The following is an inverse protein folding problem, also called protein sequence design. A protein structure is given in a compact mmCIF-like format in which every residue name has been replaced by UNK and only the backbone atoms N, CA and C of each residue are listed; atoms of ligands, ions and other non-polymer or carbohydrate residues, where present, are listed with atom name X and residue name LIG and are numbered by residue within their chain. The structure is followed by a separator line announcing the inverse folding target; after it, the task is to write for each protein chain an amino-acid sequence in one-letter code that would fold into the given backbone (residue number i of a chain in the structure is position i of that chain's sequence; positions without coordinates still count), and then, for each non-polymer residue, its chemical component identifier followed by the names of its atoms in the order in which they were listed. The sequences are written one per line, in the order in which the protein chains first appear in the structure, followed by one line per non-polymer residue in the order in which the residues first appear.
data_IF_695550449510
#
_entry.id   IF_695550449510
#
_cell.length_a   1.000
_cell.length_b   1.000
_cell.length_c   1.000
_cell.angle_alpha   90.00
_cell.angle_beta   90.00
_cell.angle_gamma   90.00
#
_symmetry.space_group_name_H-M   'P 1'
#
loop_
_entity.id
_entity.type
_entity.pdbx_description
1 polymer ?
#
# COMPACT_ATOMS: atom_id res chain seq x y z
N UNK A 1 -8.10 -32.47 2.69
CA UNK A 1 -7.36 -31.47 2.90
C UNK A 1 -6.33 -31.39 2.20
N UNK A 2 -5.95 -30.31 1.49
CA UNK A 2 -4.52 -30.09 1.61
C UNK A 2 -4.00 -28.96 2.45
N UNK A 3 -3.54 -29.83 3.37
CA UNK A 3 -3.01 -28.49 4.53
C UNK A 3 -1.43 -27.96 4.24
N UNK A 4 -1.27 -26.89 3.55
CA UNK A 4 0.25 -26.52 3.39
C UNK A 4 1.02 -25.28 4.53
N UNK A 5 1.97 -25.48 4.81
CA UNK A 5 2.68 -24.24 5.50
C UNK A 5 3.66 -23.92 4.82
N UNK A 6 3.02 -22.52 4.87
CA UNK A 6 3.18 -21.25 4.52
C UNK A 6 4.64 -20.62 5.45
N UNK A 7 6.04 -20.56 4.84
CA UNK A 7 6.90 -20.37 5.88
C UNK A 7 7.19 -18.59 5.22
N UNK A 8 6.36 -17.68 5.75
CA UNK A 8 7.15 -16.28 5.80
C UNK A 8 7.83 -15.66 6.74
N UNK A 9 9.29 -16.10 6.65
CA UNK A 9 10.22 -15.30 7.31
C UNK A 9 10.05 -14.09 7.79
N UNK A 10 10.49 -13.16 8.58
CA UNK A 10 10.86 -11.48 8.37
C UNK A 10 12.20 -11.55 7.68
N UNK A 11 11.73 -10.79 6.28
CA UNK A 11 12.72 -10.46 5.27
C UNK A 11 13.55 -8.77 6.18
N UNK A 12 14.81 -9.68 6.30
CA UNK A 12 15.78 -7.84 7.18
C UNK A 12 16.64 -7.68 5.22
N UNK A 13 17.01 -6.64 5.67
CA UNK A 13 17.71 -5.95 4.79
C UNK A 13 16.84 -4.29 4.00
N UNK A 14 17.22 -3.66 2.61
CA UNK A 14 16.41 -2.62 2.35
C UNK A 14 15.71 -3.48 1.61
N UNK A 15 14.39 -2.70 1.28
CA UNK A 15 13.62 -2.97 0.07
C UNK A 15 14.08 -3.00 -1.23
N UNK A 16 14.16 -4.06 -2.14
CA UNK A 16 14.50 -3.74 -3.76
C UNK A 16 13.93 -2.33 -4.19
N UNK A 17 15.12 -1.48 -4.76
CA UNK A 17 14.02 -0.32 -5.37
C UNK A 17 13.20 -0.06 -6.56
N UNK A 18 13.09 -1.57 -6.90
CA UNK A 18 12.41 -1.37 -8.20
C UNK A 18 11.60 -2.02 -7.96
N UNK A 19 10.79 -3.04 -6.53
CA UNK A 19 9.50 -2.80 -5.93
C UNK A 19 9.10 -1.72 -5.30
N UNK A 20 10.23 -1.01 -4.58
CA UNK A 20 9.21 0.59 -3.65
C UNK A 20 8.96 1.11 -5.12
N UNK A 21 9.38 1.41 -6.07
CA UNK A 21 8.98 1.93 -7.20
C UNK A 21 8.03 1.81 -7.91
N UNK A 22 7.47 0.61 -8.01
CA UNK A 22 6.25 -0.30 -8.62
C UNK A 22 5.05 0.04 -7.52
N UNK A 23 5.71 -0.36 -6.31
CA UNK A 23 4.44 0.23 -5.22
C UNK A 23 3.99 1.60 -5.44
N UNK A 24 4.94 2.73 -5.11
CA UNK A 24 4.77 4.28 -5.46
C UNK A 24 3.61 4.03 -7.19
N UNK A 25 4.46 3.53 -7.85
CA UNK A 25 3.49 4.58 -9.59
C UNK A 25 1.79 3.93 -9.46
N UNK A 26 1.59 2.34 -8.61
CA UNK A 26 0.81 2.27 -8.47
C UNK A 26 -0.34 2.83 -7.07
N UNK A 27 0.78 3.64 -6.31
CA UNK A 27 -0.30 4.25 -5.47
C UNK A 27 -0.52 5.59 -5.82
N UNK A 28 0.34 6.21 -6.75
CA UNK A 28 -0.05 7.25 -7.60
C UNK A 28 -1.36 7.28 -8.77
N UNK A 29 -1.22 5.88 -9.36
CA UNK A 29 -2.37 5.97 -9.88
C UNK A 29 -3.66 5.72 -9.70
N UNK A 30 -3.77 5.19 -8.34
CA UNK A 30 -5.17 4.93 -7.44
C UNK A 30 -5.40 6.20 -6.99
N UNK A 31 -4.35 7.15 -6.99
CA UNK A 31 -4.78 8.87 -5.90
C UNK A 31 -5.07 9.56 -7.34
N UNK A 32 -4.36 9.21 -8.61
CA UNK A 32 -4.99 10.35 -9.46
C UNK A 32 -6.02 9.90 -9.64
N UNK A 33 -6.34 8.76 -10.41
CA UNK A 33 -7.82 8.18 -10.72
C UNK A 33 -8.62 8.43 -9.24
N UNK A 34 -8.92 8.69 -8.00
CA UNK A 34 -9.59 9.58 -7.30
C UNK A 34 -10.05 10.54 -7.60
N UNK A 35 -8.56 11.47 -7.79
CA UNK A 35 -8.77 13.03 -8.36
C UNK A 35 -9.33 13.24 -9.08
N UNK A 36 -8.98 12.40 -10.13
CA UNK A 36 -10.04 12.47 -11.60
C UNK A 36 -11.43 12.24 -11.78
N UNK A 37 -11.70 11.23 -10.57
CA UNK A 37 -13.85 11.01 -10.68
C UNK A 37 -13.84 11.50 -9.51
N UNK A 38 -13.57 12.12 -8.27
CA UNK A 38 -14.10 12.39 -7.00
C UNK A 38 -13.31 14.16 -6.55
N UNK A 39 -12.29 14.58 -7.15
CA UNK A 39 -11.89 15.63 -6.65
C UNK A 39 -10.46 15.60 -5.63
N UNK A 40 -10.06 16.38 -5.33
CA UNK A 40 -8.62 16.23 -4.29
C UNK A 40 -9.48 16.39 -3.19
N UNK A 41 -10.47 16.90 -2.75
CA UNK A 41 -10.47 16.96 -0.75
C UNK A 41 -11.38 15.43 -0.76
N UNK A 42 -12.03 14.90 -1.96
CA UNK A 42 -12.38 13.66 -1.30
C UNK A 42 -10.87 12.71 -1.17
N UNK A 43 -10.08 12.62 -2.00
CA UNK A 43 -8.28 12.20 -1.69
C UNK A 43 -7.69 11.63 -0.53
N UNK A 44 -8.31 13.42 0.23
CA UNK A 44 -7.65 13.91 1.19
C UNK A 44 -8.36 13.25 2.72
N UNK A 45 -9.68 13.61 2.37
CA UNK A 45 -10.70 12.14 3.08
C UNK A 45 -10.15 11.25 2.99
N UNK A 46 -10.13 10.49 2.26
CA UNK A 46 -9.96 9.01 1.98
C UNK A 46 -8.21 8.69 2.75
N UNK A 47 -7.67 9.81 2.62
CA UNK A 47 -5.97 9.26 3.12
C UNK A 47 -6.00 9.76 4.80
N UNK A 48 -7.24 10.58 4.82
CA UNK A 48 -7.30 10.37 6.54
C UNK A 48 -8.33 9.21 7.24
N UNK A 49 -8.93 8.19 6.57
CA UNK A 49 -9.52 7.13 6.79
C UNK A 49 -8.32 5.95 7.19
N UNK A 50 -8.11 5.37 8.20
CA UNK A 50 -6.80 4.30 8.80
C UNK A 50 -7.64 2.58 7.77
N UNK A 51 -8.66 2.50 7.61
CA UNK A 51 -8.92 1.50 6.46
C UNK A 51 -8.62 2.00 5.19
N UNK A 52 -8.71 3.02 4.85
CA UNK A 52 -8.84 3.11 3.23
C UNK A 52 -7.15 3.53 3.13
N UNK A 53 -6.38 3.68 3.71
CA UNK A 53 -5.03 3.94 3.49
C UNK A 53 -4.54 2.46 3.91
N UNK A 54 -5.14 1.48 4.63
CA UNK A 54 -4.89 0.33 4.52
C UNK A 54 -5.43 -0.53 3.38
N UNK A 55 -6.48 -0.29 2.81
CA UNK A 55 -6.65 -0.97 1.49
C UNK A 55 -5.76 -0.61 0.34
N UNK A 56 -5.30 0.83 0.71
CA UNK A 56 -4.54 1.56 -0.86
C UNK A 56 -3.42 0.63 -0.62
N UNK A 57 -2.69 0.47 1.04
CA UNK A 57 -1.47 -0.24 0.97
C UNK A 57 -1.41 -1.69 0.44
N UNK A 58 -2.58 -2.57 1.00
CA UNK A 58 -2.60 -3.43 0.20
C UNK A 58 -2.69 -3.28 -1.41
N UNK A 59 -3.73 -2.76 -1.77
CA UNK A 59 -3.27 -3.37 -3.75
C UNK A 59 -1.75 -2.16 -3.91
N UNK A 60 -1.33 -1.11 -3.24
CA UNK A 60 0.06 -1.27 -3.89
C UNK A 60 1.49 -2.19 -3.36
N UNK A 61 0.72 -3.16 -2.51
CA UNK A 61 1.67 -4.44 -2.73
C UNK A 61 2.40 -4.92 -1.29
N UNK A 62 1.94 -3.79 -0.42
CA UNK A 62 1.95 -4.10 1.20
C UNK A 62 1.58 -4.88 1.63
N UNK A 63 1.64 -5.54 2.81
CA UNK A 63 0.66 -6.48 3.05
C UNK A 63 0.24 -6.36 4.68
N UNK A 64 -1.58 -6.00 5.10
CA UNK A 64 -2.16 -5.58 5.89
C UNK A 64 -1.65 -5.71 7.54
N UNK A 65 -1.30 -6.95 7.44
CA UNK A 65 -0.36 -7.14 9.07
C UNK A 65 1.12 -6.75 9.43
N UNK A 66 1.77 -5.65 8.54
CA UNK A 66 3.00 -4.94 8.29
C UNK A 66 2.72 -3.59 9.03
N UNK A 67 3.70 -3.05 10.13
CA UNK A 67 4.02 -2.17 10.84
C UNK A 67 4.53 -0.86 10.04
N UNK A 68 4.89 -0.81 9.14
CA UNK A 68 5.19 0.37 8.13
C UNK A 68 4.88 0.82 7.42
N UNK A 69 3.47 0.41 7.08
CA UNK A 69 2.54 0.92 6.27
C UNK A 69 2.09 2.59 5.80
N UNK A 70 2.23 3.26 6.77
CA UNK A 70 1.93 4.71 6.33
C UNK A 70 3.06 5.25 5.88
N UNK A 71 4.46 4.64 6.69
CA UNK A 71 6.11 5.10 6.52
C UNK A 71 6.09 4.48 4.65
N UNK A 72 5.75 3.14 4.27
CA UNK A 72 6.13 3.10 3.02
C UNK A 72 5.31 3.76 1.96
N UNK A 73 3.72 4.00 2.47
CA UNK A 73 3.20 5.07 1.18
C UNK A 73 3.07 6.73 1.52
N UNK A 74 3.19 6.91 2.59
CA UNK A 74 3.58 8.58 2.96
C UNK A 74 5.30 8.98 2.64
N UNK A 75 6.03 8.48 3.46
CA UNK A 75 7.44 8.32 3.30
C UNK A 75 8.53 8.60 2.31
#
# INVERSE_FOLDING_TARGET
MISGIANMPLHFGVCPTFISNRMGDMGSAIIESVIEHHGTSEALTRLSSAHWLTALGALSGFQFNSSGLATVLLG
#
